data_IF_804439154098
#
_entry.id   IF_804439154098
#
_cell.length_a   1.000
_cell.length_b   1.000
_cell.length_c   1.000
_cell.angle_alpha   90.00
_cell.angle_beta   90.00
_cell.angle_gamma   90.00
#
_symmetry.space_group_name_H-M   'P 1'
#
loop_
_entity.id
_entity.type
_entity.pdbx_description
1 polymer ?
#
# COMPACT_ATOMS: atom_id res chain seq x y z
N UNK A 1 -5.19 -35.91 -1.33
CA UNK A 1 -4.27 -34.44 -1.82
C UNK A 1 -5.43 -33.85 -2.04
N UNK A 2 -5.99 -32.47 -1.66
CA UNK A 2 -7.07 -31.20 -2.31
C UNK A 2 -5.92 -30.39 -3.38
N UNK A 3 -6.50 -30.38 -4.82
CA UNK A 3 -5.94 -29.70 -5.93
C UNK A 3 -5.64 -28.67 -4.86
N UNK A 4 -4.58 -28.22 -4.81
CA UNK A 4 -4.50 -26.53 -4.61
C UNK A 4 -4.71 -25.90 -5.93
N UNK A 5 -5.93 -24.82 -5.15
CA UNK A 5 -6.39 -23.95 -6.86
C UNK A 5 -5.11 -23.47 -7.77
N UNK A 6 -5.65 -23.11 -8.85
CA UNK A 6 -4.93 -22.31 -9.59
C UNK A 6 -4.80 -20.74 -9.45
N UNK A 7 -3.86 -19.95 -9.87
CA UNK A 7 -3.69 -18.95 -9.56
C UNK A 7 -4.60 -17.92 -10.28
N UNK A 8 -4.94 -18.48 -11.81
CA UNK A 8 -5.90 -17.70 -12.12
C UNK A 8 -7.72 -17.76 -11.85
N UNK A 9 -7.57 -18.84 -10.68
CA UNK A 9 -8.90 -18.74 -9.79
C UNK A 9 -9.07 -18.09 -8.70
N UNK A 10 -7.74 -18.20 -7.94
CA UNK A 10 -7.59 -17.29 -6.79
C UNK A 10 -7.86 -15.67 -7.32
N UNK A 11 -7.09 -15.56 -8.20
CA UNK A 11 -7.37 -13.77 -8.86
C UNK A 11 -9.19 -13.91 -9.10
N UNK A 12 -10.00 -14.54 -9.44
CA UNK A 12 -10.91 -14.31 -10.24
C UNK A 12 -11.53 -14.10 -8.66
N UNK A 13 -11.72 -15.00 -7.40
CA UNK A 13 -12.32 -14.95 -6.19
C UNK A 13 -11.69 -14.12 -5.68
N UNK A 14 -10.54 -13.23 -5.52
CA UNK A 14 -9.65 -12.13 -4.89
C UNK A 14 -10.28 -10.95 -5.56
N UNK A 15 -10.90 -10.78 -7.08
CA UNK A 15 -11.75 -9.88 -7.43
C UNK A 15 -13.38 -9.55 -7.70
N UNK A 16 -13.62 -10.52 -6.32
CA UNK A 16 -15.27 -9.93 -6.31
C UNK A 16 -15.27 -9.53 -5.60
N UNK A 17 -14.69 -9.04 -4.21
CA UNK A 17 -15.06 -8.18 -3.12
C UNK A 17 -13.78 -7.98 -2.20
N UNK A 18 -14.08 -7.20 -1.14
CA UNK A 18 -12.93 -6.24 0.08
C UNK A 18 -12.75 -7.64 0.76
N UNK A 19 -13.78 -8.33 1.33
CA UNK A 19 -13.90 -9.60 1.74
C UNK A 19 -13.01 -10.76 1.09
N UNK A 20 -13.43 -11.19 -0.08
CA UNK A 20 -12.70 -12.21 -1.22
C UNK A 20 -11.09 -11.73 -1.36
N UNK A 21 -11.09 -10.62 -1.41
CA UNK A 21 -9.66 -10.15 -1.51
C UNK A 21 -8.37 -10.52 -0.18
N UNK A 22 -9.23 -10.29 1.12
CA UNK A 22 -8.03 -10.05 2.19
C UNK A 22 -7.88 -12.10 2.65
N UNK A 23 -9.40 -12.92 1.99
CA UNK A 23 -9.02 -14.33 2.70
C UNK A 23 -8.54 -14.85 1.13
N UNK A 24 -8.61 -14.09 0.65
CA UNK A 24 -7.46 -14.75 -0.97
C UNK A 24 -6.15 -14.49 -0.72
N UNK A 25 -5.84 -13.55 0.03
CA UNK A 25 -4.35 -12.89 0.32
C UNK A 25 -3.73 -13.81 1.47
N UNK A 26 -4.38 -13.50 2.36
CA UNK A 26 -4.39 -14.79 3.47
C UNK A 26 -3.97 -16.08 3.34
N UNK A 27 -5.18 -16.71 2.10
CA UNK A 27 -4.52 -18.04 1.64
C UNK A 27 -3.22 -18.00 1.32
N UNK A 28 -3.08 -17.54 0.28
CA UNK A 28 -1.72 -17.20 -0.63
C UNK A 28 -0.53 -17.23 -0.71
N UNK A 29 -0.55 -16.92 0.85
CA UNK A 29 0.83 -16.44 2.46
C UNK A 29 0.29 -18.02 3.11
N UNK A 30 -0.58 -18.32 3.49
CA UNK A 30 -0.84 -19.53 3.93
C UNK A 30 0.02 -20.58 3.36
N UNK A 31 0.06 -20.81 1.99
CA UNK A 31 1.04 -21.57 1.05
C UNK A 31 2.23 -21.40 1.09
N UNK A 32 2.87 -20.05 1.90
CA UNK A 32 3.84 -20.12 1.80
C UNK A 32 5.53 -19.81 0.63
N UNK A 33 4.18 -20.25 -0.51
CA UNK A 33 5.62 -20.66 -1.95
C UNK A 33 5.56 -18.73 -2.50
N UNK A 34 7.00 -18.12 -1.96
CA UNK A 34 7.08 -17.24 -2.71
C UNK A 34 6.62 -17.14 -3.95
N UNK A 35 7.46 -17.57 -4.73
CA UNK A 35 7.15 -17.31 -6.49
C UNK A 35 5.62 -17.52 -6.77
N UNK A 36 4.82 -18.12 -6.20
CA UNK A 36 3.66 -17.92 -6.18
C UNK A 36 2.70 -16.99 -5.77
N UNK A 37 2.94 -16.83 -4.56
CA UNK A 37 2.54 -15.15 -4.07
C UNK A 37 2.86 -14.09 -4.88
N UNK A 38 4.21 -13.87 -5.38
CA UNK A 38 4.45 -13.31 -6.42
C UNK A 38 3.82 -13.03 -8.20
N UNK A 39 3.69 -13.93 -8.50
CA UNK A 39 2.48 -14.65 -10.15
C UNK A 39 1.10 -14.21 -9.40
N UNK A 40 0.51 -14.33 -8.36
CA UNK A 40 -0.38 -13.48 -7.37
C UNK A 40 -0.24 -12.26 -7.48
N UNK A 41 0.41 -11.53 -7.09
CA UNK A 41 0.36 -10.14 -6.93
C UNK A 41 0.50 -9.84 -8.38
N UNK A 42 1.17 -10.47 -9.42
CA UNK A 42 1.63 -9.85 -10.50
C UNK A 42 0.68 -9.76 -11.85
N UNK A 43 -0.25 -10.57 -11.47
CA UNK A 43 -1.54 -10.99 -12.18
C UNK A 43 -2.71 -10.56 -11.79
N UNK A 44 -2.73 -10.22 -10.38
CA UNK A 44 -3.79 -9.84 -9.26
C UNK A 44 -4.57 -8.41 -10.05
N UNK A 45 -5.71 -8.50 -9.94
CA UNK A 45 -6.86 -7.24 -10.31
C UNK A 45 -7.34 -7.15 -8.93
N UNK A 46 -7.81 -5.64 -8.78
CA UNK A 46 -8.89 -5.55 -7.69
C UNK A 46 -10.36 -5.68 -8.09
N UNK A 47 -11.21 -5.68 -7.30
CA UNK A 47 -12.59 -6.28 -7.01
C UNK A 47 -13.20 -5.38 -7.97
N UNK A 48 -13.98 -5.37 -9.12
CA UNK A 48 -15.00 -4.77 -9.67
C UNK A 48 -16.08 -4.21 -8.61
N UNK A 49 -16.78 -2.69 -8.26
CA UNK A 49 -17.59 -2.46 -8.27
C UNK A 49 -19.16 -2.94 -8.70
N UNK A 50 -19.43 -3.14 -9.93
CA UNK A 50 -20.22 -4.54 -9.82
C UNK A 50 -20.12 -6.33 -8.69
N UNK A 51 -20.51 -6.15 -7.56
CA UNK A 51 -20.74 -7.25 -6.52
C UNK A 51 -20.01 -6.32 -5.39
N UNK A 52 -19.62 -5.04 -5.38
CA UNK A 52 -19.41 -4.47 -4.00
C UNK A 52 -20.86 -4.19 -3.32
N UNK A 53 -21.83 -4.08 -3.44
CA UNK A 53 -23.29 -4.23 -2.54
C UNK A 53 -23.26 -4.32 -1.32
N UNK A 54 -22.13 -5.01 -0.49
CA UNK A 54 -21.76 -4.86 0.74
C UNK A 54 -20.85 -3.91 1.40
N UNK A 55 -19.80 -3.18 0.44
CA UNK A 55 -18.54 -2.86 0.73
C UNK A 55 -18.75 -1.45 1.55
N UNK A 56 -18.71 -1.04 2.55
CA UNK A 56 -18.79 -0.45 3.49
C UNK A 56 -17.61 0.28 3.16
N UNK A 57 -17.77 1.64 2.33
CA UNK A 57 -16.31 2.45 2.17
C UNK A 57 -15.97 3.23 3.07
N UNK A 58 -16.90 3.11 3.84
CA UNK A 58 -16.67 4.33 5.54
C UNK A 58 -15.74 3.62 6.89
N UNK A 59 -16.04 1.63 6.32
CA UNK A 59 -15.78 1.57 7.94
C UNK A 59 -14.24 1.08 7.65
N UNK A 60 -13.24 0.51 8.52
CA UNK A 60 -12.00 0.77 8.64
C UNK A 60 -11.38 -0.57 8.12
N UNK A 61 -10.19 -0.10 7.93
CA UNK A 61 -9.92 -1.14 6.80
C UNK A 61 -9.37 -2.13 7.53
N UNK A 62 -9.83 -3.61 6.54
CA UNK A 62 -8.92 -4.87 7.04
C UNK A 62 -7.92 -5.12 7.31
N UNK A 63 -6.83 -5.90 8.82
CA UNK A 63 -5.89 -5.74 8.82
C UNK A 63 -5.44 -6.86 8.84
N UNK A 64 -4.68 -6.86 7.83
CA UNK A 64 -3.85 -8.04 7.09
C UNK A 64 -2.66 -7.94 8.10
N UNK A 65 -2.26 -8.73 9.51
CA UNK A 65 -1.21 -8.98 10.11
C UNK A 65 -1.09 -10.17 10.72
N UNK A 66 -2.11 -10.95 10.00
CA UNK A 66 -2.24 -12.60 10.26
C UNK A 66 -0.66 -13.18 10.52
N UNK A 67 -0.92 -14.57 11.35
CA UNK A 67 0.40 -15.70 11.27
C UNK A 67 0.58 -16.32 9.97
N UNK A 68 -0.49 -16.14 8.95
CA UNK A 68 -0.08 -16.47 7.75
C UNK A 68 0.66 -14.97 6.93
N UNK A 69 0.01 -13.99 7.01
CA UNK A 69 0.96 -12.79 6.24
C UNK A 69 1.80 -12.49 6.79
N UNK A 70 2.31 -12.88 8.27
CA UNK A 70 3.66 -12.57 8.91
C UNK A 70 4.49 -13.46 9.33
N UNK A 71 4.48 -15.15 8.12
CA UNK A 71 5.28 -16.28 8.49
C UNK A 71 6.61 -15.05 8.04
N UNK A 72 7.81 -16.35 8.67
CA UNK A 72 9.22 -15.75 8.37
C UNK A 72 9.61 -16.06 7.04
N UNK A 73 9.99 -14.86 6.35
CA UNK A 73 10.50 -14.94 4.83
C UNK A 73 12.49 -13.99 5.26
N UNK A 74 13.06 -14.50 4.37
CA UNK A 74 14.45 -13.96 4.16
C UNK A 74 14.28 -12.70 3.46
N UNK A 75 15.12 -11.33 3.56
CA UNK A 75 15.09 -10.19 2.52
C UNK A 75 14.91 -10.14 1.04
N UNK A 76 15.37 -11.31 0.44
CA UNK A 76 15.17 -11.48 -0.78
C UNK A 76 14.20 -12.22 -0.98
N UNK A 77 13.38 -13.05 -0.50
CA UNK A 77 12.01 -13.61 -0.77
C UNK A 77 11.37 -12.30 -0.58
N UNK A 78 11.46 -11.42 0.05
CA UNK A 78 10.67 -10.29 0.40
C UNK A 78 10.34 -9.36 -0.51
N UNK A 79 11.63 -8.43 -1.27
CA UNK A 79 12.12 -8.24 -2.28
C UNK A 79 11.22 -8.70 -3.04
N UNK A 80 11.18 -10.06 -3.47
CA UNK A 80 10.56 -10.67 -4.80
C UNK A 80 9.06 -10.17 -4.29
N UNK A 81 8.58 -10.82 -3.34
CA UNK A 81 6.83 -10.89 -3.47
C UNK A 81 6.68 -9.01 -3.80
N UNK A 82 7.58 -7.98 -2.90
CA UNK A 82 7.23 -6.53 -3.08
C UNK A 82 7.53 -6.15 -4.89
N UNK A 83 7.63 -6.87 -5.30
CA UNK A 83 8.19 -6.30 -6.93
C UNK A 83 6.61 -7.18 -7.48
N UNK A 84 5.86 -7.92 -7.06
CA UNK A 84 4.91 -8.58 -7.33
C UNK A 84 3.71 -8.00 -7.28
N UNK A 85 3.68 -7.41 -5.76
CA UNK A 85 3.03 -6.09 -5.62
C UNK A 85 3.12 -5.12 -5.77
N UNK A 86 4.51 -4.69 -6.62
CA UNK A 86 4.58 -3.20 -7.23
C UNK A 86 3.31 -3.21 -8.64
N UNK A 87 3.76 -4.57 -9.22
CA UNK A 87 3.20 -4.68 -10.43
C UNK A 87 1.60 -4.19 -10.25
N UNK A 88 0.88 -4.76 -9.09
CA UNK A 88 -0.16 -4.83 -8.98
C UNK A 88 -0.80 -3.48 -8.67
N UNK A 89 0.41 -2.56 -7.81
CA UNK A 89 -0.31 -1.34 -7.41
C UNK A 89 -0.17 -0.60 -8.74
N UNK A 90 0.76 -0.30 -9.78
CA UNK A 90 0.88 0.17 -10.92
C UNK A 90 -0.17 -0.08 -11.86
N UNK A 91 -0.89 -1.26 -12.27
CA UNK A 91 -1.44 -1.63 -12.65
C UNK A 91 -3.34 -0.52 -12.18
N UNK A 92 -3.15 -0.57 -10.89
CA UNK A 92 -4.51 0.41 -10.10
C UNK A 92 -3.91 1.79 -10.53
N UNK A 93 -3.20 2.37 -10.36
CA UNK A 93 -2.73 3.68 -10.38
C UNK A 93 -2.88 3.84 -11.64
N UNK A 94 -3.00 3.10 -12.84
CA UNK A 94 -3.56 3.18 -14.25
C UNK A 94 -4.77 2.97 -14.62
N UNK A 95 -5.34 2.67 -14.02
CA UNK A 95 -7.13 2.55 -13.88
C UNK A 95 -7.35 3.91 -13.15
N UNK A 96 -7.00 4.50 -11.87
CA UNK A 96 -7.35 5.61 -11.29
C UNK A 96 -7.07 6.76 -12.48
N UNK A 97 -6.39 6.38 -12.96
CA UNK A 97 -5.77 7.87 -14.08
C UNK A 97 -6.76 7.45 -15.39
N UNK A 98 -7.03 6.17 -15.77
CA UNK A 98 -7.87 6.22 -16.73
C UNK A 98 -10.08 6.67 -16.24
N UNK A 99 -10.40 6.27 -15.14
CA UNK A 99 -11.83 7.29 -14.56
C UNK A 99 -11.20 8.76 -14.42
N UNK A 100 -10.19 8.98 -14.21
CA UNK A 100 -9.74 10.91 -14.14
C UNK A 100 -10.42 11.25 -15.60
N UNK A 101 -10.18 10.36 -16.75
CA UNK A 101 -10.45 10.95 -18.06
C UNK A 101 -11.54 10.35 -18.41
N UNK A 102 -12.45 9.55 -17.96
CA UNK A 102 -13.72 9.30 -18.01
C UNK A 102 -14.72 9.30 -16.70
N UNK A 103 -14.29 10.68 -16.12
CA UNK A 103 -15.47 10.79 -14.48
C UNK A 103 -17.20 10.41 -14.49
N UNK A 104 -17.33 9.58 -13.95
CA UNK A 104 -18.74 8.89 -13.71
C UNK A 104 -18.83 8.27 -12.09
N UNK A 105 -20.16 8.83 -11.78
CA UNK A 105 -20.46 8.32 -10.01
C UNK A 105 -20.09 7.01 -10.08
N UNK A 106 -20.64 6.34 -10.96
CA UNK A 106 -20.08 4.33 -11.11
C UNK A 106 -18.84 4.25 -10.74
N UNK A 107 -17.81 4.85 -11.60
CA UNK A 107 -16.63 4.88 -11.39
C UNK A 107 -15.93 5.74 -10.40
N UNK A 108 -16.66 6.30 -8.95
CA UNK A 108 -16.16 6.68 -7.98
C UNK A 108 -15.94 5.52 -7.06
N UNK A 109 -16.95 4.90 -6.61
CA UNK A 109 -16.77 3.61 -6.06
C UNK A 109 -15.74 3.08 -6.46
N UNK A 110 -15.42 2.64 -7.35
CA UNK A 110 -14.01 1.70 -8.18
C UNK A 110 -12.57 2.71 -7.55
N UNK A 111 -12.75 3.92 -7.86
CA UNK A 111 -11.64 4.66 -7.56
C UNK A 111 -11.58 4.39 -5.89
N UNK A 112 -12.42 4.25 -5.47
CA UNK A 112 -12.13 4.34 -3.84
C UNK A 112 -11.48 2.71 -3.71
N UNK A 113 -12.59 1.88 -3.90
CA UNK A 113 -12.13 0.27 -3.68
C UNK A 113 -10.67 -0.17 -4.11
N UNK A 114 -9.89 0.59 -5.39
CA UNK A 114 -9.00 0.79 -5.89
C UNK A 114 -7.75 1.64 -4.28
N UNK A 115 -7.97 2.30 -3.90
CA UNK A 115 -7.64 3.13 -3.03
C UNK A 115 -7.31 2.40 -1.94
N UNK A 116 -8.72 1.78 -1.24
CA UNK A 116 -8.59 0.90 0.05
C UNK A 116 -7.77 -0.38 -0.15
N UNK A 117 -7.64 -1.01 -1.29
CA UNK A 117 -6.99 -2.30 -1.43
C UNK A 117 -5.36 -1.76 -1.96
N UNK A 118 -5.08 -0.66 -2.14
CA UNK A 118 -3.28 0.04 -1.90
C UNK A 118 -2.84 0.28 -0.49
N UNK A 119 -4.27 0.74 0.26
CA UNK A 119 -3.78 1.13 1.66
C UNK A 119 -4.00 -0.36 2.33
N UNK A 120 -4.39 -1.06 1.65
CA UNK A 120 -4.28 -2.78 2.87
C UNK A 120 -3.29 -3.02 2.62
N UNK A 121 -2.66 -3.57 1.07
CA UNK A 121 -1.27 -3.99 0.71
C UNK A 121 -0.34 -2.95 1.17
N UNK A 122 -0.21 -1.39 1.30
CA UNK A 122 0.47 -0.92 1.53
C UNK A 122 0.67 -1.19 3.33
N UNK A 123 -0.10 -1.11 4.04
CA UNK A 123 0.11 -2.03 5.76
C UNK A 123 0.57 -2.95 5.86
N UNK A 124 -0.16 -3.76 4.80
CA UNK A 124 0.52 -5.11 5.27
C UNK A 124 1.80 -5.44 4.58
N UNK A 125 2.67 -4.49 3.92
CA UNK A 125 4.02 -4.52 3.40
C UNK A 125 4.86 -3.87 4.24
N UNK A 126 4.66 -3.04 5.20
CA UNK A 126 5.09 -2.65 6.65
C UNK A 126 5.16 -3.45 7.70
N UNK A 127 3.77 -4.00 7.86
CA UNK A 127 3.74 -5.07 8.95
C UNK A 127 5.35 -6.43 8.83
N UNK A 128 4.89 -6.46 7.33
CA UNK A 128 6.04 -8.02 7.29
C UNK A 128 7.07 -7.15 7.01
N UNK A 129 7.93 -6.10 6.98
CA UNK A 129 8.84 -5.73 6.93
C UNK A 129 9.05 -5.52 8.99
N UNK A 130 8.33 -4.93 9.87
CA UNK A 130 8.47 -5.01 11.04
C UNK A 130 8.75 -6.28 11.21
N UNK A 131 8.12 -7.46 11.05
CA UNK A 131 8.33 -8.90 11.58
C UNK A 131 9.68 -9.46 11.11
N UNK A 132 10.32 -8.91 10.01
CA UNK A 132 11.32 -9.13 9.19
C UNK A 132 12.54 -8.75 10.22
N UNK A 133 12.32 -7.25 10.15
CA UNK A 133 13.11 -6.82 11.69
C UNK A 133 13.21 -7.19 12.92
N UNK A 134 12.08 -7.20 13.19
CA UNK A 134 12.21 -7.92 14.78
C UNK A 134 12.70 -9.66 14.64
N UNK A 135 12.87 -10.24 13.57
CA UNK A 135 13.70 -11.64 13.77
C UNK A 135 14.72 -11.64 13.26
N UNK A 136 15.62 -10.47 13.71
CA UNK A 136 17.10 -9.81 13.09
C UNK A 136 17.75 -9.49 14.55
N UNK A 137 19.19 -9.72 14.76
CA UNK A 137 19.61 -8.90 15.92
C UNK A 137 20.75 -8.04 15.07
N UNK A 138 21.58 -8.39 13.97
CA UNK A 138 21.80 -7.42 13.66
C UNK A 138 21.60 -6.83 11.65
N UNK A 139 21.57 -6.46 10.92
CA UNK A 139 21.38 -6.24 9.53
C UNK A 139 23.27 -5.82 8.92
N UNK A 140 22.73 -7.21 7.50
CA UNK A 140 24.67 -6.79 7.07
C UNK A 140 24.28 -5.38 6.06
N UNK A 141 24.71 -4.74 5.22
CA UNK A 141 24.72 -3.98 4.37
C UNK A 141 23.17 -4.19 3.38
N UNK A 142 23.73 -5.12 3.07
CA UNK A 142 22.71 -5.85 2.01
C UNK A 142 20.87 -5.55 2.66
N UNK A 143 20.80 -6.19 3.53
CA UNK A 143 19.64 -6.49 3.92
C UNK A 143 19.23 -4.63 4.76
N UNK A 144 20.29 -4.12 5.68
CA UNK A 144 20.22 -2.86 5.41
C UNK A 144 19.32 -2.02 4.06
N UNK A 145 20.17 -1.90 3.23
CA UNK A 145 19.49 -1.41 1.53
C UNK A 145 17.48 -1.94 1.55
N UNK A 146 17.97 -3.71 1.49
CA UNK A 146 16.45 -3.78 1.41
C UNK A 146 15.33 -3.55 1.84
N UNK A 147 15.64 -3.54 3.47
CA UNK A 147 14.49 -2.63 4.28
C UNK A 147 14.31 -1.16 3.82
N UNK A 148 15.23 -0.49 3.41
CA UNK A 148 15.47 1.07 3.44
C UNK A 148 14.37 1.03 1.70
N UNK A 149 14.71 0.14 0.98
CA UNK A 149 13.54 0.09 -0.40
C UNK A 149 12.39 0.14 -0.39
N UNK A 150 12.41 -1.52 0.79
CA UNK A 150 10.77 -2.25 1.22
C UNK A 150 10.28 -0.84 1.82
N UNK A 151 10.65 -0.29 2.94
CA UNK A 151 9.80 1.14 3.32
C UNK A 151 9.78 2.49 1.93
N UNK A 152 10.33 2.86 1.20
CA UNK A 152 10.81 3.61 0.51
C UNK A 152 9.28 3.61 -0.77
N UNK A 153 9.65 2.10 -1.29
CA UNK A 153 8.25 1.62 -1.83
C UNK A 153 6.97 1.84 -1.62
N UNK A 154 6.87 1.34 -0.60
CA UNK A 154 5.14 1.48 0.58
C UNK A 154 4.92 3.15 0.62
N UNK A 155 5.55 3.72 0.76
CA UNK A 155 5.88 4.97 1.05
C UNK A 155 5.10 5.63 -0.31
N UNK A 156 6.04 5.82 -1.39
CA UNK A 156 6.09 5.92 -2.21
C UNK A 156 4.65 5.89 -3.26
N UNK A 157 4.26 4.69 -3.21
CA UNK A 157 3.10 4.27 -3.46
C UNK A 157 1.77 4.29 -2.94
N UNK A 158 1.64 5.00 -1.43
CA UNK A 158 1.08 6.05 -0.71
C UNK A 158 0.56 7.18 -1.19
N UNK A 159 1.84 8.03 -1.45
CA UNK A 159 1.81 9.05 -2.21
C UNK A 159 1.61 9.20 -3.48
N UNK A 160 1.87 7.93 -4.26
CA UNK A 160 1.35 8.31 -5.89
C UNK A 160 -0.11 8.19 -5.79
N UNK A 161 -0.61 7.44 -5.11
CA UNK A 161 -2.65 7.40 -5.08
C UNK A 161 -2.99 8.21 -4.56
N UNK A 162 -2.32 8.38 -3.07
CA UNK A 162 -3.12 9.87 -2.58
C UNK A 162 -3.30 11.02 -3.73
N UNK A 163 -1.98 10.81 -4.79
CA UNK A 163 -1.82 12.14 -5.33
C UNK A 163 -3.10 11.81 -6.45
N UNK A 164 -2.93 11.01 -7.12
CA UNK A 164 -3.91 10.48 -8.33
C UNK A 164 -5.44 10.96 -7.37
N UNK A 165 -5.81 10.28 -5.96
CA UNK A 165 -7.03 10.40 -5.65
C UNK A 165 -7.58 11.97 -5.68
N UNK A 166 -6.36 12.28 -4.63
CA UNK A 166 -6.36 13.88 -4.34
C UNK A 166 -6.50 15.04 -5.01
N UNK A 167 -6.58 14.64 -6.32
CA UNK A 167 -5.59 15.44 -7.25
C UNK A 167 -6.44 15.34 -8.91
N UNK A 168 -5.99 14.90 -9.62
CA UNK A 168 -6.77 14.70 -10.79
C UNK A 168 -7.98 14.01 -11.09
N UNK A 169 -7.68 13.03 -9.90
CA UNK A 169 -9.23 11.99 -10.26
C UNK A 169 -10.73 13.25 -9.51
N UNK A 170 -10.28 13.49 -8.53
CA UNK A 170 -11.47 14.40 -7.81
C UNK A 170 -11.78 15.52 -8.37
N UNK A 171 -10.85 16.38 -8.94
CA UNK A 171 -11.33 17.38 -9.72
C UNK A 171 -11.97 17.04 -11.23
N UNK A 172 -11.69 16.08 -11.59
CA UNK A 172 -12.49 16.05 -12.96
C UNK A 172 -13.67 15.20 -12.42
N UNK A 173 -13.94 14.65 -11.34
CA UNK A 173 -15.20 14.28 -11.01
C UNK A 173 -15.88 15.36 -10.59
N UNK A 174 -15.59 16.15 -9.67
CA UNK A 174 -16.51 17.61 -9.67
C UNK A 174 -17.17 18.54 -11.22
N UNK A 175 -16.19 18.32 -12.30
CA UNK A 175 -16.55 18.71 -13.37
C UNK A 175 -17.98 17.98 -13.82
N UNK A 176 -18.28 16.74 -13.51
CA UNK A 176 -19.31 15.95 -14.30
C UNK A 176 -20.29 15.68 -13.09
N UNK A 177 -19.90 15.16 -12.05
CA UNK A 177 -21.04 14.84 -11.28
C UNK A 177 -21.27 15.91 -10.07
N UNK A 178 -22.84 15.53 -9.76
CA UNK A 178 -23.50 16.68 -8.86
C UNK A 178 -22.59 16.77 -7.21
N UNK A 179 -22.47 17.75 -6.64
CA UNK A 179 -21.92 17.51 -5.57
C UNK A 179 -22.73 17.07 -4.77
N UNK A 180 -23.68 17.30 -4.82
CA UNK A 180 -24.86 16.56 -3.51
C UNK A 180 -24.66 14.69 -3.14
N UNK A 181 -24.79 14.16 -4.96
CA UNK A 181 -25.05 13.20 -4.88
C UNK A 181 -23.22 12.31 -4.66
N UNK A 182 -22.04 13.08 -4.86
CA UNK A 182 -20.90 12.99 -4.73
C UNK A 182 -20.75 12.67 -3.35
N UNK A 183 -21.15 13.96 -2.31
CA UNK A 183 -21.30 14.04 -1.11
C UNK A 183 -21.74 12.68 -0.72
N UNK A 184 -23.16 12.17 -0.77
CA UNK A 184 -23.83 10.95 -0.27
C UNK A 184 -22.88 9.88 -0.42
N UNK A 185 -22.56 9.72 -1.83
CA UNK A 185 -21.64 8.59 -1.59
C UNK A 185 -20.37 8.05 -1.46
N UNK A 186 -19.52 9.48 -1.06
CA UNK A 186 -18.34 9.68 -0.55
C UNK A 186 -17.65 10.51 0.37
N UNK A 187 -18.70 11.62 0.85
CA UNK A 187 -18.44 12.59 1.63
C UNK A 187 -16.92 12.20 2.43
N UNK A 188 -17.59 10.88 3.48
CA UNK A 188 -16.88 11.02 4.73
C UNK A 188 -15.34 10.23 4.34
N UNK A 189 -15.28 9.85 3.29
CA UNK A 189 -13.76 9.03 2.78
C UNK A 189 -12.82 9.41 2.73
N UNK A 190 -12.51 10.50 3.48
CA UNK A 190 -11.44 11.72 3.67
C UNK A 190 -11.19 11.55 5.29
N UNK A 191 -12.41 10.88 6.48
CA UNK A 191 -12.00 10.59 7.51
C UNK A 191 -11.00 9.50 7.19
N UNK A 192 -11.02 8.52 6.58
CA UNK A 192 -10.40 7.00 6.58
C UNK A 192 -9.15 7.68 5.51
N UNK A 193 -8.98 8.54 5.12
CA UNK A 193 -7.50 8.67 4.32
C UNK A 193 -6.87 9.54 5.78
N UNK A 194 -7.32 10.17 6.15
CA UNK A 194 -6.50 10.99 7.23
C UNK A 194 -6.13 10.04 8.63
N UNK A 195 -6.78 9.13 8.89
CA UNK A 195 -6.62 7.66 10.47
C UNK A 195 -5.50 7.14 9.14
N UNK A 196 -5.73 6.69 8.21
CA UNK A 196 -4.43 6.27 7.32
C UNK A 196 -2.91 6.94 7.21
N UNK A 197 -2.95 8.41 7.41
CA UNK A 197 -2.01 9.19 7.28
C UNK A 197 -1.46 8.86 8.69
N UNK A 198 -2.02 9.56 9.88
CA UNK A 198 -1.43 9.11 11.10
C UNK A 198 -0.97 7.88 11.09
N UNK A 199 -1.77 6.37 11.09
CA UNK A 199 -0.95 5.27 10.84
C UNK A 199 0.37 5.13 10.54
N UNK A 200 0.36 5.56 8.94
CA UNK A 200 1.76 5.36 8.06
C UNK A 200 2.86 6.42 8.82
N UNK A 201 2.14 7.70 9.95
CA UNK A 201 3.26 8.18 10.60
C UNK A 201 3.89 7.26 11.50
N UNK A 202 3.12 6.96 12.78
CA UNK A 202 3.59 6.29 13.33
C UNK A 202 4.29 4.67 13.11
N UNK A 203 3.92 4.25 12.14
CA UNK A 203 4.79 2.71 11.50
C UNK A 203 6.12 3.38 10.95
N UNK A 204 6.28 4.24 10.40
CA UNK A 204 7.58 4.97 9.62
C UNK A 204 8.30 5.02 10.71
N UNK A 205 8.22 5.45 12.28
CA UNK A 205 8.94 6.06 13.20
C UNK A 205 9.18 4.31 14.04
N UNK A 206 8.67 3.62 14.21
CA UNK A 206 8.85 2.31 14.61
C UNK A 206 10.08 1.39 13.72
N UNK A 207 9.79 1.39 12.57
CA UNK A 207 10.05 0.82 11.71
C UNK A 207 11.56 1.73 11.53
N UNK A 208 11.97 2.67 11.36
CA UNK A 208 13.26 3.02 11.07
C UNK A 208 14.08 3.17 12.51
N UNK A 209 13.50 3.43 13.62
CA UNK A 209 14.18 3.47 14.85
C UNK A 209 14.16 1.73 15.29
N UNK A 210 14.28 0.39 14.38
CA UNK A 210 13.84 -0.75 14.94
C UNK A 210 15.28 -0.89 13.87
N UNK A 211 15.31 -0.38 12.73
CA UNK A 211 16.36 -0.81 11.48
C UNK A 211 18.36 -0.03 11.90
N UNK A 212 17.46 0.95 12.89
CA UNK A 212 18.87 1.88 13.18
C UNK A 212 19.47 1.18 14.66
N UNK A 213 18.91 0.77 15.49
CA UNK A 213 19.09 -0.02 16.11
C UNK A 213 20.05 -1.53 15.77
N UNK A 214 19.44 -1.85 14.95
CA UNK A 214 20.32 -3.17 14.37
C UNK A 214 20.80 -3.01 12.99
N UNK A 215 21.74 -1.52 13.53
CA UNK A 215 23.16 -1.57 12.47
C UNK A 215 24.23 -1.07 13.57
N UNK A 216 24.83 -2.60 13.22
CA UNK A 216 26.49 -2.28 14.12
C UNK A 216 26.80 -1.10 13.49
N UNK A 217 27.65 -0.33 14.27
CA UNK A 217 28.55 0.23 14.00
C UNK A 217 29.97 -0.65 14.66
N UNK A 218 30.99 -0.11 14.12
CA UNK A 218 32.01 -1.07 14.66
C UNK A 218 33.07 0.22 15.17
N UNK A 219 33.77 -0.20 16.24
CA UNK A 219 34.28 0.52 17.36
C UNK A 219 35.41 1.43 16.04
N UNK A 220 35.41 2.54 16.34
CA UNK A 220 36.01 3.08 15.76
C UNK A 220 35.63 4.19 14.76
N UNK A 221 34.86 3.82 14.27
CA UNK A 221 34.17 4.27 12.89
C UNK A 221 33.12 5.31 13.15
N UNK A 222 32.97 6.31 12.48
CA UNK A 222 31.50 7.20 12.63
C UNK A 222 30.83 6.70 12.00
N UNK A 223 29.42 6.52 12.57
CA UNK A 223 28.65 6.46 11.71
C UNK A 223 28.74 6.25 10.24
N UNK A 224 28.65 5.53 9.47
CA UNK A 224 28.54 5.74 7.97
C UNK A 224 27.42 6.22 7.56
N UNK A 225 27.26 7.33 7.54
CA UNK A 225 26.22 7.62 7.02
C UNK A 225 26.13 6.73 5.39
N UNK A 226 24.64 6.50 5.02
CA UNK A 226 24.84 5.30 4.44
C UNK A 226 24.82 6.35 3.00
N UNK A 227 25.94 5.63 1.93
CA UNK A 227 26.28 6.06 0.60
C UNK A 227 25.11 6.46 -0.01
N UNK A 228 25.00 8.19 -0.33
CA UNK A 228 24.14 9.23 -1.23
C UNK A 228 24.23 8.39 -2.15
N UNK A 229 24.50 7.37 -2.69
CA UNK A 229 24.18 6.73 -4.20
C UNK A 229 23.07 6.22 -4.48
N UNK A 230 22.48 5.84 -3.09
CA UNK A 230 20.60 5.76 -3.65
C UNK A 230 20.27 6.93 -3.99
N UNK A 231 19.87 7.10 -5.42
CA UNK A 231 19.15 7.82 -5.81
C UNK A 231 17.83 7.93 -5.18
N UNK A 232 16.78 8.85 -4.58
CA UNK A 232 15.71 8.96 -4.04
C UNK A 232 15.51 8.78 -2.64
N UNK A 233 16.47 8.65 -2.17
CA UNK A 233 16.10 8.56 -0.28
C UNK A 233 14.67 9.29 0.40
N UNK A 234 13.87 8.66 -0.01
CA UNK A 234 12.82 9.22 0.32
C UNK A 234 12.80 9.74 2.18
N UNK A 235 13.50 8.66 2.71
CA UNK A 235 12.67 8.89 4.43
C UNK A 235 14.21 9.34 4.49
N UNK A 236 14.71 10.19 3.85
CA UNK A 236 16.04 11.50 4.54
C UNK A 236 15.32 12.40 5.15
N UNK A 237 15.96 13.23 5.91
CA UNK A 237 15.07 14.61 6.67
C UNK A 237 14.40 15.32 5.88
N UNK A 238 15.51 15.85 5.03
CA UNK A 238 14.54 16.57 3.74
C UNK A 238 13.66 16.21 2.89
N UNK A 239 13.85 14.96 2.03
CA UNK A 239 12.46 14.23 1.57
C UNK A 239 11.51 14.15 1.64
N UNK A 240 11.87 13.53 3.25
CA UNK A 240 10.79 13.26 4.21
C UNK A 240 9.42 14.70 4.17
N UNK A 241 10.69 15.12 4.82
CA UNK A 241 9.59 17.10 4.97
C UNK A 241 9.09 17.28 3.53
N UNK A 242 9.49 17.15 2.75
CA UNK A 242 8.30 17.34 1.09
C UNK A 242 7.52 16.40 0.86
N UNK A 243 7.96 14.68 1.14
CA UNK A 243 6.97 13.99 1.19
C UNK A 243 5.65 13.82 2.05
N UNK A 244 5.89 14.82 3.51
CA UNK A 244 4.53 15.15 4.18
C UNK A 244 3.69 16.25 3.62
N UNK A 245 4.38 17.28 3.54
CA UNK A 245 3.87 18.59 2.95
C UNK A 245 2.81 18.04 1.75
N UNK A 246 3.68 16.87 1.23
CA UNK A 246 2.97 16.57 -0.56
C UNK A 246 1.49 15.95 0.18
N UNK A 247 1.45 14.87 0.73
CA UNK A 247 0.55 14.61 1.56
C UNK A 247 -0.18 14.83 2.14
N UNK A 248 0.01 16.10 2.98
CA UNK A 248 -1.16 16.66 3.91
C UNK A 248 -1.53 17.64 3.02
N UNK A 249 -0.94 18.31 1.80
CA UNK A 249 -1.49 19.32 1.23
C UNK A 249 -2.27 18.22 -0.21
N UNK A 250 -2.49 17.24 -0.18
CA UNK A 250 -3.22 16.06 -0.96
C UNK A 250 -4.31 16.11 -0.21
N UNK A 251 -4.28 15.42 0.80
CA UNK A 251 -5.74 15.36 1.98
C UNK A 251 -6.49 16.48 2.18
N UNK A 252 -6.11 17.64 2.23
CA UNK A 252 -6.80 18.85 2.49
C UNK A 252 -6.93 19.05 1.12
N UNK A 253 -6.42 18.88 0.17
CA UNK A 253 -7.28 19.00 -1.02
C UNK A 253 -8.87 18.19 -1.43
N UNK A 254 -8.48 17.13 -0.71
CA UNK A 254 -9.54 16.03 -0.92
C UNK A 254 -10.67 16.33 0.18
N UNK A 255 -10.44 16.88 1.39
CA UNK A 255 -11.52 17.49 2.36
C UNK A 255 -11.76 18.72 1.78
N UNK A 256 -11.14 19.55 0.69
CA UNK A 256 -11.90 20.78 -0.01
C UNK A 256 -12.95 20.64 -0.67
N UNK A 257 -12.58 19.25 -1.55
CA UNK A 257 -13.09 18.88 -2.89
C UNK A 257 -14.48 18.20 -1.74
N UNK A 258 -14.55 17.48 -1.19
CA UNK A 258 -15.74 16.94 -0.35
C UNK A 258 -16.99 17.54 0.63
N UNK A 259 -16.30 18.83 0.86
CA UNK A 259 -16.73 20.16 2.05
C UNK A 259 -17.57 21.07 1.74
#
# INVERSE_FOLDING_TARGET
MSKQATIASLIRTAAKSEADFVETVEAIFEEGEVDRIWEFFDRLNIPRSQGAENTDLEAALPVLSGASITHPMNFEEEVKVATGIQRYLDRHERKIKWHAGHPSIEGAENVLLLFRGAMITTNMRLVRLRRLLASKDELTPVEWSGARTLMNKSYLSFRNFLGLVAGDWIDAVHTVVPHEELNEKIGRFHELVDGQIQKLEQLKDELEERRRELTVLPDGFPPVKPPLYFHGDLLGKGPWKLYWNTVKGRAHHFREAMA
#
